data_IF_619030618228
#
_entry.id   IF_619030618228
#
_cell.length_a   1.000
_cell.length_b   1.000
_cell.length_c   1.000
_cell.angle_alpha   90.00
_cell.angle_beta   90.00
_cell.angle_gamma   90.00
#
_symmetry.space_group_name_H-M   'P 1'
#
loop_
_entity.id
_entity.type
_entity.pdbx_description
1 polymer ?
#
# COMPACT_ATOMS: atom_id res chain seq x y z
N UNK A 1 25.91 1.59 36.18
CA UNK A 1 26.50 1.17 34.74
C UNK A 1 25.53 0.54 34.09
N UNK A 2 24.46 -0.10 34.70
CA UNK A 2 23.98 -1.12 33.61
C UNK A 2 22.39 -0.72 33.28
N UNK A 3 22.20 0.38 34.18
CA UNK A 3 20.83 1.05 34.26
C UNK A 3 20.39 1.52 33.03
N UNK A 4 21.48 2.85 32.66
CA UNK A 4 21.97 3.53 31.12
C UNK A 4 21.81 2.75 30.03
N UNK A 5 21.92 1.34 29.90
CA UNK A 5 21.79 0.33 29.25
C UNK A 5 20.48 -0.16 28.41
N UNK A 6 19.93 -0.52 29.69
CA UNK A 6 18.70 -1.03 29.31
C UNK A 6 17.82 0.29 28.46
N UNK A 7 17.87 1.46 29.67
CA UNK A 7 17.08 2.50 28.91
C UNK A 7 17.53 2.71 27.26
N UNK A 8 18.52 3.10 26.99
CA UNK A 8 18.79 2.78 25.60
C UNK A 8 18.41 1.80 24.59
N UNK A 9 18.76 0.63 25.06
CA UNK A 9 17.94 -0.75 24.24
C UNK A 9 16.89 -0.26 24.42
N UNK A 10 15.76 -0.21 25.35
CA UNK A 10 14.26 0.28 25.16
C UNK A 10 14.22 0.90 24.07
N UNK A 11 14.73 2.55 24.14
CA UNK A 11 14.80 3.60 23.45
C UNK A 11 15.09 2.65 21.71
N UNK A 12 15.99 1.97 21.48
CA UNK A 12 16.31 1.41 19.99
C UNK A 12 15.39 0.53 19.79
N UNK A 13 14.49 -0.42 20.37
CA UNK A 13 13.10 -1.09 20.49
C UNK A 13 12.29 -0.07 19.89
N UNK A 14 11.88 0.81 20.95
CA UNK A 14 10.97 2.24 20.54
C UNK A 14 10.97 2.03 19.13
N UNK A 15 12.23 2.52 19.02
CA UNK A 15 12.18 3.17 17.52
C UNK A 15 12.61 2.05 16.53
N UNK A 16 12.66 0.54 16.72
CA UNK A 16 12.59 -0.30 15.49
C UNK A 16 11.13 -0.51 15.02
N UNK A 17 10.47 -0.37 16.11
CA UNK A 17 8.99 -0.76 15.95
C UNK A 17 8.16 0.76 15.01
N UNK A 18 8.79 2.10 15.42
CA UNK A 18 8.45 3.04 14.86
C UNK A 18 8.94 3.03 13.29
N UNK A 19 10.00 2.57 13.21
CA UNK A 19 10.23 2.59 11.97
C UNK A 19 9.75 1.52 10.92
N UNK A 20 9.35 0.37 11.75
CA UNK A 20 9.06 -0.78 10.93
C UNK A 20 7.74 -0.32 10.65
N UNK A 21 6.97 0.02 11.22
CA UNK A 21 5.26 0.56 11.41
C UNK A 21 5.44 2.06 9.96
N UNK A 22 6.46 2.67 9.91
CA UNK A 22 6.17 3.47 8.65
C UNK A 22 6.88 2.56 7.30
N UNK A 23 8.04 1.62 8.00
CA UNK A 23 8.26 1.14 6.07
C UNK A 23 6.62 0.32 5.72
N UNK A 24 5.99 -0.20 6.88
CA UNK A 24 5.59 -1.49 6.63
C UNK A 24 3.74 -0.48 5.48
N UNK A 25 3.63 0.58 6.20
CA UNK A 25 3.04 1.82 5.42
C UNK A 25 3.00 2.04 3.91
N UNK A 26 4.52 2.56 3.76
CA UNK A 26 5.38 3.15 3.11
C UNK A 26 5.15 1.65 1.55
N UNK A 27 5.44 0.65 2.53
CA UNK A 27 5.55 -0.73 1.45
C UNK A 27 3.79 -0.64 0.75
N UNK A 28 2.97 -0.90 1.31
CA UNK A 28 1.51 -1.29 1.41
C UNK A 28 0.91 0.15 0.53
N UNK A 29 1.39 1.51 0.74
CA UNK A 29 0.95 1.82 -0.15
C UNK A 29 1.81 2.20 -1.42
N UNK A 30 2.94 1.73 -2.01
CA UNK A 30 3.79 1.67 -2.91
C UNK A 30 3.32 0.43 -3.34
N UNK A 31 2.85 -0.94 -2.87
CA UNK A 31 1.79 -2.00 -3.28
C UNK A 31 0.85 -1.36 -4.25
N UNK A 32 -0.06 -0.45 -3.22
CA UNK A 32 -1.85 0.08 -3.82
C UNK A 32 -1.48 0.49 -5.04
N UNK A 33 -0.25 1.52 -4.88
CA UNK A 33 -0.13 2.49 -6.05
C UNK A 33 0.71 1.91 -7.53
N UNK A 34 0.91 0.47 -7.64
CA UNK A 34 1.19 0.00 -8.74
C UNK A 34 0.52 -0.25 -9.45
N UNK A 35 0.29 0.18 -11.30
CA UNK A 35 -0.31 0.39 -12.43
C UNK A 35 -1.64 -0.44 -11.98
N UNK A 36 -0.76 -1.96 -11.80
CA UNK A 36 -1.85 -3.09 -11.92
C UNK A 36 -2.91 -2.87 -10.44
N UNK A 37 -2.91 -2.87 -9.73
CA UNK A 37 -3.73 -2.74 -8.56
C UNK A 37 -4.48 -1.77 -8.94
N UNK A 38 -4.01 -0.22 -9.20
CA UNK A 38 -4.97 0.61 -9.54
C UNK A 38 -5.83 0.14 -10.85
N UNK A 39 -5.39 -0.39 -11.39
CA UNK A 39 -6.49 -0.95 -12.46
C UNK A 39 -7.02 -1.66 -11.90
N UNK A 40 -6.89 -2.95 -10.96
CA UNK A 40 -7.83 -3.59 -10.36
C UNK A 40 -8.83 -2.75 -9.95
N UNK A 41 -8.36 -1.73 -9.03
CA UNK A 41 -9.23 -0.95 -7.70
C UNK A 41 -9.78 -0.10 -8.77
N UNK A 42 -9.40 0.74 -9.64
CA UNK A 42 -10.35 1.88 -10.53
C UNK A 42 -11.56 0.66 -10.90
N UNK A 43 -11.73 -0.63 -11.47
CA UNK A 43 -12.32 -1.72 -12.27
C UNK A 43 -13.74 -2.12 -11.47
N UNK A 44 -12.98 -2.19 -9.46
CA UNK A 44 -13.95 -2.66 -8.70
C UNK A 44 -14.94 -1.04 -8.28
N UNK A 45 -14.43 -0.30 -8.54
CA UNK A 45 -14.96 0.83 -7.58
C UNK A 45 -16.05 1.02 -9.53
N UNK A 46 -15.52 1.02 -10.11
CA UNK A 46 -16.64 1.74 -11.70
C UNK A 46 -17.58 0.67 -11.48
N UNK A 47 -17.67 -0.52 -11.55
CA UNK A 47 -18.88 -1.88 -11.40
C UNK A 47 -19.68 -1.51 -10.61
N UNK A 48 -18.81 -1.44 -9.36
CA UNK A 48 -19.92 -1.09 -8.19
C UNK A 48 -20.75 0.19 -8.51
N UNK A 49 -20.35 1.70 -8.98
CA UNK A 49 -21.01 2.67 -9.40
C UNK A 49 -21.86 2.49 -11.01
N UNK A 50 -21.88 1.71 -11.25
CA UNK A 50 -22.31 0.93 -12.88
C UNK A 50 -23.61 0.07 -12.29
N UNK A 51 -23.50 -0.54 -11.11
CA UNK A 51 -24.64 -1.43 -10.60
C UNK A 51 -25.20 -0.80 -9.88
N UNK A 52 -24.91 0.38 -9.02
CA UNK A 52 -25.94 1.69 -8.15
C UNK A 52 -26.28 2.47 -9.12
N UNK A 53 -25.89 2.82 -10.18
CA UNK A 53 -26.33 3.48 -11.11
C UNK A 53 -27.70 3.01 -11.83
N UNK A 54 -28.90 2.57 -11.71
CA UNK A 54 -29.81 1.80 -12.01
C UNK A 54 -30.58 2.50 -13.23
N UNK A 55 -30.11 3.72 -13.31
CA UNK A 55 -30.52 4.71 -14.66
C UNK A 55 -29.40 4.73 -15.80
N UNK A 56 -28.37 4.41 -15.73
CA UNK A 56 -27.14 4.35 -16.67
C UNK A 56 -27.46 3.35 -17.50
N UNK A 57 -28.02 3.13 -18.60
CA UNK A 57 -28.13 2.56 -20.05
C UNK A 57 -26.96 2.35 -20.63
N UNK A 58 -26.04 1.36 -20.44
CA UNK A 58 -24.57 1.79 -20.70
C UNK A 58 -24.36 0.93 -22.16
N UNK A 59 -25.76 0.25 -22.28
CA UNK A 59 -25.97 -0.35 -24.10
C UNK A 59 -25.98 0.91 -24.95
N UNK A 60 -27.09 1.82 -24.24
CA UNK A 60 -27.20 3.16 -25.09
C UNK A 60 -26.34 4.32 -25.32
N UNK A 61 -25.12 4.03 -24.28
CA UNK A 61 -23.69 4.65 -23.99
C UNK A 61 -23.38 4.04 -25.07
N UNK A 62 -22.55 3.10 -25.08
CA UNK A 62 -21.63 2.33 -25.82
C UNK A 62 -22.51 2.40 -27.38
N UNK A 63 -23.51 2.20 -27.53
CA UNK A 63 -23.86 2.31 -29.59
C UNK A 63 -24.06 4.03 -29.91
N UNK A 64 -24.20 5.06 -28.78
CA UNK A 64 -23.78 6.20 -28.83
C UNK A 64 -22.43 7.00 -29.18
N UNK A 65 -21.53 5.95 -28.61
CA UNK A 65 -20.08 5.84 -28.78
C UNK A 65 -20.08 5.37 -30.31
N UNK A 66 -19.90 4.37 -30.63
CA UNK A 66 -19.66 3.93 -31.65
C UNK A 66 -20.78 5.01 -33.13
N UNK A 67 -21.83 5.14 -32.73
CA UNK A 67 -22.26 6.38 -33.70
C UNK A 67 -21.12 7.41 -33.47
N UNK A 68 -20.76 7.99 -32.73
CA UNK A 68 -19.60 8.92 -32.40
C UNK A 68 -18.62 8.92 -33.60
N UNK A 69 -18.29 7.32 -33.29
CA UNK A 69 -16.75 6.94 -34.11
C UNK A 69 -17.48 6.86 -35.44
N UNK A 70 -18.12 7.28 -35.94
CA UNK A 70 -18.47 6.65 -37.54
C UNK A 70 -18.02 8.07 -38.25
N UNK A 71 -17.76 9.62 -37.07
CA UNK A 71 -17.81 10.88 -37.85
C UNK A 71 -16.26 11.14 -37.34
N UNK A 72 -15.53 10.67 -36.12
CA UNK A 72 -14.65 11.16 -35.81
C UNK A 72 -13.41 9.87 -35.58
N UNK A 73 -12.05 9.97 -35.61
CA UNK A 73 -11.12 8.92 -35.26
C UNK A 73 -10.74 8.92 -33.67
N UNK A 74 -11.39 9.60 -32.97
CA UNK A 74 -11.27 9.54 -31.16
C UNK A 74 -11.92 10.39 -30.94
N UNK A 75 -12.32 9.38 -29.42
CA UNK A 75 -13.63 10.74 -28.46
C UNK A 75 -12.86 10.95 -27.24
N UNK A 76 -12.73 12.03 -27.04
CA UNK A 76 -12.65 13.39 -26.03
C UNK A 76 -13.36 12.67 -24.84
N UNK A 77 -13.10 12.16 -23.87
CA UNK A 77 -13.35 11.87 -22.48
C UNK A 77 -13.51 13.23 -21.45
N UNK A 78 -13.56 14.43 -21.35
CA UNK A 78 -13.54 15.48 -20.56
C UNK A 78 -13.67 14.64 -19.25
N UNK A 79 -12.31 14.60 -18.50
CA UNK A 79 -12.52 14.24 -16.75
C UNK A 79 -12.30 15.51 -16.05
N UNK A 80 -12.33 15.33 -15.13
CA UNK A 80 -11.53 16.78 -14.17
C UNK A 80 -10.20 17.08 -14.01
N UNK A 81 -9.41 16.65 -14.64
CA UNK A 81 -7.94 16.64 -14.39
C UNK A 81 -7.96 16.79 -15.77
N UNK A 82 -8.01 15.41 -16.48
CA UNK A 82 -7.87 15.91 -18.25
C UNK A 82 -8.65 15.33 -19.04
N UNK A 83 -8.52 15.84 -20.50
CA UNK A 83 -9.31 15.15 -21.59
C UNK A 83 -8.33 13.93 -22.05
N UNK A 84 -9.26 12.76 -21.65
CA UNK A 84 -8.76 11.29 -22.03
C UNK A 84 -9.33 11.11 -23.70
N UNK A 85 -8.22 11.14 -24.46
CA UNK A 85 -8.48 10.41 -26.04
C UNK A 85 -8.75 8.81 -26.18
N UNK A 86 -9.89 8.54 -26.80
CA UNK A 86 -10.26 7.13 -26.80
C UNK A 86 -9.94 7.16 -28.04
N UNK A 87 -8.98 6.31 -28.92
CA UNK A 87 -9.11 5.95 -30.47
C UNK A 87 -10.59 5.02 -30.74
N UNK A 88 -11.29 5.13 -31.86
CA UNK A 88 -12.41 4.97 -32.24
C UNK A 88 -11.94 3.36 -32.93
N UNK A 89 -11.06 3.07 -33.53
CA UNK A 89 -10.47 1.66 -33.63
C UNK A 89 -10.43 0.45 -32.56
N UNK A 90 -9.82 0.92 -31.36
CA UNK A 90 -10.15 -0.07 -29.65
C UNK A 90 -11.78 0.05 -29.59
N UNK A 91 -12.28 1.28 -29.44
CA UNK A 91 -14.21 0.94 -28.92
C UNK A 91 -14.73 0.17 -30.02
N UNK A 92 -14.18 0.45 -31.32
CA UNK A 92 -15.08 -0.77 -32.63
C UNK A 92 -14.80 -1.46 -32.43
N UNK A 93 -13.25 -2.01 -32.03
CA UNK A 93 -13.01 -3.83 -31.44
C UNK A 93 -13.09 -4.62 -30.26
N UNK A 94 -14.02 -3.32 -29.04
CA UNK A 94 -14.48 -3.99 -28.48
C UNK A 94 -15.88 -4.19 -27.88
N UNK A 95 -16.30 -5.21 -27.26
CA UNK A 95 -17.44 -5.30 -26.54
C UNK A 95 -17.76 -4.48 -26.03
N UNK A 96 -19.13 -4.47 -24.88
CA UNK A 96 -19.66 -3.36 -24.04
C UNK A 96 -19.02 -3.87 -22.44
N UNK A 97 -18.86 -4.75 -22.79
CA UNK A 97 -18.14 -5.43 -21.45
C UNK A 97 -16.65 -4.81 -21.33
N UNK A 98 -15.61 -5.20 -22.57
CA UNK A 98 -14.19 -4.99 -22.77
C UNK A 98 -14.28 -3.30 -22.63
N UNK A 99 -15.12 -2.44 -23.64
CA UNK A 99 -15.35 -1.40 -23.20
C UNK A 99 -15.02 -0.82 -22.19
N UNK A 100 -15.41 -0.82 -20.97
CA UNK A 100 -15.76 -0.75 -19.54
C UNK A 100 -13.96 -0.96 -19.11
N UNK A 101 -13.76 -2.21 -19.32
CA UNK A 101 -12.23 -2.37 -19.04
C UNK A 101 -11.21 -1.41 -19.92
N UNK A 102 -11.41 -0.77 -21.00
CA UNK A 102 -10.75 0.13 -21.88
C UNK A 102 -10.79 1.48 -21.49
N UNK A 103 -11.93 1.93 -20.93
CA UNK A 103 -12.16 3.16 -20.09
C UNK A 103 -11.08 3.36 -19.27
N UNK A 104 -11.58 2.30 -18.30
CA UNK A 104 -10.73 2.24 -16.76
C UNK A 104 -9.15 2.26 -17.22
N UNK A 105 -8.64 1.59 -18.27
CA UNK A 105 -6.89 1.19 -18.45
C UNK A 105 -6.62 2.15 -19.00
N UNK A 106 -7.58 3.26 -20.04
CA UNK A 106 -6.99 4.16 -20.67
C UNK A 106 -6.74 5.69 -19.34
N UNK A 107 -8.09 5.53 -18.04
CA UNK A 107 -8.43 6.73 -17.29
C UNK A 107 -7.24 6.18 -16.06
N UNK A 108 -6.61 4.91 -15.88
CA UNK A 108 -5.19 4.49 -15.04
C UNK A 108 -4.03 5.05 -15.59
N UNK A 109 -3.89 4.88 -17.10
CA UNK A 109 -2.61 5.53 -17.71
C UNK A 109 -2.52 6.73 -17.85
N UNK A 110 -4.21 7.68 -17.76
CA UNK A 110 -3.83 9.04 -18.14
C UNK A 110 -3.68 9.63 -16.79
N UNK A 111 -4.05 8.85 -15.30
CA UNK A 111 -3.82 9.53 -14.05
C UNK A 111 -2.28 8.52 -13.54
N UNK A 112 -1.48 7.55 -13.92
CA UNK A 112 -0.35 7.44 -13.31
C UNK A 112 1.03 7.67 -14.02
N UNK A 113 0.62 8.10 -15.23
CA UNK A 113 1.54 8.40 -16.38
C UNK A 113 1.58 9.77 -16.35
N UNK A 114 0.94 10.79 -15.73
CA UNK A 114 0.89 12.09 -15.66
C UNK A 114 1.94 12.71 -14.74
N UNK A 115 2.89 13.55 -15.48
CA UNK A 115 4.03 14.38 -14.95
C UNK A 115 3.75 15.23 -14.36
N UNK A 116 3.78 15.99 -13.17
CA UNK A 116 4.07 16.91 -12.20
C UNK A 116 5.32 17.35 -12.50
N UNK A 117 4.93 18.70 -12.65
CA UNK A 117 5.97 19.51 -12.63
C UNK A 117 6.45 20.06 -10.83
N UNK A 118 6.94 19.00 -10.14
CA UNK A 118 7.24 19.36 -8.77
C UNK A 118 7.83 18.03 -8.04
N UNK A 119 8.92 18.14 -7.63
CA UNK A 119 8.89 17.00 -6.33
C UNK A 119 7.49 16.72 -5.38
N UNK A 120 7.68 15.30 -5.23
CA UNK A 120 6.52 15.09 -4.45
C UNK A 120 6.11 15.60 -3.19
N UNK A 121 7.08 16.55 -2.18
CA UNK A 121 6.80 17.08 -0.90
C UNK A 121 6.50 18.89 -1.47
N UNK A 122 7.07 19.20 -2.64
CA UNK A 122 6.62 20.23 -3.20
C UNK A 122 4.85 20.23 -3.57
N UNK A 123 4.68 19.43 -4.23
CA UNK A 123 3.24 19.45 -4.95
C UNK A 123 2.68 18.66 -3.90
N UNK A 124 2.68 18.51 -2.33
CA UNK A 124 2.22 18.38 -1.43
C UNK A 124 2.03 19.63 -0.84
N UNK A 125 2.45 20.82 -0.84
CA UNK A 125 2.22 21.68 -0.48
C UNK A 125 1.23 22.64 -1.76
N UNK A 126 1.39 22.43 -2.71
CA UNK A 126 1.02 23.31 -4.18
C UNK A 126 -0.42 22.67 -4.60
N UNK A 127 -0.46 21.79 -4.40
CA UNK A 127 -1.74 20.78 -5.10
C UNK A 127 -2.87 20.82 -3.72
N UNK A 128 -4.26 20.93 -4.30
CA UNK A 128 -5.29 20.84 -3.25
C UNK A 128 -6.40 19.96 -3.90
N UNK A 129 -6.94 19.54 -3.20
CA UNK A 129 -8.29 18.64 -3.92
C UNK A 129 -7.66 17.31 -4.81
N UNK A 130 -8.70 17.25 -5.60
CA UNK A 130 -8.53 16.27 -6.56
C UNK A 130 -7.02 15.91 -7.33
N UNK A 131 -6.50 16.82 -7.74
CA UNK A 131 -4.78 17.08 -7.92
C UNK A 131 -4.08 16.38 -7.14
N UNK A 132 -4.40 16.39 -5.85
CA UNK A 132 -3.33 15.76 -5.03
C UNK A 132 -3.98 14.39 -4.82
N UNK A 133 -4.75 13.96 -4.58
CA UNK A 133 -5.26 12.41 -4.99
C UNK A 133 -4.64 11.81 -5.97
N UNK A 134 -4.50 12.75 -7.43
CA UNK A 134 -4.20 11.83 -7.84
C UNK A 134 -2.66 11.88 -8.43
N UNK A 135 -2.12 12.62 -7.85
CA UNK A 135 -0.37 12.83 -7.37
C UNK A 135 -0.24 11.78 -6.62
N UNK A 136 -0.84 11.44 -5.35
CA UNK A 136 -0.69 10.23 -4.26
C UNK A 136 -0.73 8.95 -5.25
N UNK A 137 -1.53 8.65 -5.96
CA UNK A 137 -2.01 7.85 -6.96
C UNK A 137 -1.15 7.42 -8.36
N UNK A 138 -0.25 8.57 -8.63
CA UNK A 138 0.68 9.13 -10.11
C UNK A 138 1.64 7.72 -9.30
N UNK A 139 2.67 7.46 -10.69
CA UNK A 139 4.40 6.68 -11.03
C UNK A 139 4.92 8.28 -9.66
N UNK A 140 4.89 9.17 -9.98
CA UNK A 140 5.71 10.26 -8.72
C UNK A 140 5.13 9.88 -7.54
N UNK A 141 3.90 9.36 -7.01
CA UNK A 141 3.72 9.22 -5.74
C UNK A 141 4.11 7.60 -5.42
N UNK A 142 3.69 6.94 -6.37
CA UNK A 142 4.58 5.52 -5.94
C UNK A 142 5.97 5.35 -5.99
N UNK A 143 6.74 6.17 -6.97
CA UNK A 143 8.29 6.11 -6.72
C UNK A 143 8.82 6.87 -5.26
N UNK A 144 7.82 8.01 -4.77
CA UNK A 144 8.28 8.37 -3.53
C UNK A 144 8.03 7.22 -2.35
N UNK A 145 6.58 6.54 -2.19
CA UNK A 145 6.50 5.52 -1.27
C UNK A 145 7.58 4.55 -1.26
N UNK A 146 8.35 3.74 -2.26
CA UNK A 146 9.17 3.18 -2.76
C UNK A 146 10.27 3.68 -2.30
N UNK A 147 10.97 4.90 -2.45
CA UNK A 147 12.43 5.38 -2.20
C UNK A 147 12.23 5.52 -0.32
N UNK A 148 11.04 5.91 0.09
CA UNK A 148 10.75 6.16 1.67
C UNK A 148 11.17 4.79 2.22
N UNK A 149 9.99 3.68 1.95
CA UNK A 149 10.96 1.94 1.92
C UNK A 149 11.63 1.56 2.49
N UNK A 150 12.68 2.10 0.86
CA UNK A 150 14.34 1.82 1.54
C UNK A 150 14.75 2.59 1.93
N UNK A 151 14.56 3.44 2.28
CA UNK A 151 16.06 4.09 3.10
C UNK A 151 15.19 3.63 4.47
N UNK A 152 13.80 3.59 5.01
CA UNK A 152 13.67 2.76 6.01
C UNK A 152 13.85 1.54 6.81
N UNK A 153 13.88 0.91 5.79
CA UNK A 153 14.92 -0.50 5.94
C UNK A 153 16.08 -0.32 6.39
N UNK A 154 17.01 0.67 5.15
CA UNK A 154 18.26 0.69 5.35
C UNK A 154 18.50 1.30 7.11
N UNK A 155 17.51 2.27 7.39
CA UNK A 155 17.67 2.49 8.83
C UNK A 155 17.34 1.56 9.71
N UNK A 156 16.26 0.47 9.45
CA UNK A 156 15.76 -0.56 10.37
C UNK A 156 17.09 -1.69 10.50
N UNK A 157 18.02 -1.96 9.38
CA UNK A 157 19.05 -2.51 9.90
C UNK A 157 20.08 -2.18 10.67
N UNK A 158 20.45 -0.75 10.37
CA UNK A 158 21.15 0.29 11.46
C UNK A 158 20.88 -0.40 12.32
N UNK A 159 19.47 0.28 12.97
CA UNK A 159 18.68 0.09 14.39
C UNK A 159 19.07 -1.17 15.20
N UNK A 160 18.48 -2.57 14.12
CA UNK A 160 18.54 -3.74 14.49
C UNK A 160 19.98 -4.27 14.96
N UNK A 161 20.99 -4.42 14.11
CA UNK A 161 22.30 -4.09 14.70
C UNK A 161 22.91 -3.79 15.66
N UNK A 162 22.63 -2.35 16.16
CA UNK A 162 22.99 -1.83 17.58
C UNK A 162 22.03 -2.25 18.30
N UNK A 163 20.55 -2.83 18.17
CA UNK A 163 20.03 -3.50 19.05
C UNK A 163 20.69 -4.86 19.80
N UNK A 164 21.44 -5.67 18.92
CA UNK A 164 22.10 -7.11 19.01
C UNK A 164 23.28 -6.61 19.55
N UNK A 165 24.01 -5.51 19.14
CA UNK A 165 25.54 -4.98 19.48
C UNK A 165 25.15 -5.06 21.40
N UNK A 166 23.56 -3.92 21.48
CA UNK A 166 24.00 -3.86 23.30
C UNK A 166 23.45 -4.95 24.07
N UNK A 167 22.80 -5.92 22.86
CA UNK A 167 21.62 -7.41 24.16
C UNK A 167 23.23 -7.50 24.89
N UNK A 168 22.89 -8.06 26.44
CA UNK A 168 23.58 -9.20 26.59
C UNK A 168 22.86 -10.17 27.39
N UNK A 169 23.13 -11.50 26.68
CA UNK A 169 23.86 -11.61 25.99
C UNK A 169 23.36 -11.47 24.14
N UNK A 170 24.40 -11.23 23.75
CA UNK A 170 23.77 -10.32 21.82
C UNK A 170 22.85 -11.53 21.50
N UNK A 171 22.94 -12.98 21.25
CA UNK A 171 21.64 -13.50 21.09
C UNK A 171 20.30 -13.06 21.58
N UNK A 172 20.19 -12.38 22.77
CA UNK A 172 19.52 -11.96 23.28
C UNK A 172 18.35 -10.81 22.28
N UNK A 173 19.38 -10.64 21.41
CA UNK A 173 19.09 -9.07 20.65
C UNK A 173 18.01 -9.50 19.44
N UNK A 174 18.62 -10.91 18.97
CA UNK A 174 17.55 -11.35 18.05
C UNK A 174 16.09 -11.82 18.56
N UNK A 175 16.14 -12.18 19.79
CA UNK A 175 14.65 -12.65 20.32
C UNK A 175 13.99 -11.14 20.54
N UNK A 176 14.59 -9.78 20.76
CA UNK A 176 14.13 -8.73 21.26
C UNK A 176 13.59 -7.98 19.26
N UNK A 177 14.17 -8.51 18.39
CA UNK A 177 14.01 -7.80 16.98
C UNK A 177 12.42 -8.66 16.68
N UNK A 178 12.92 -10.12 17.01
CA UNK A 178 11.47 -10.82 16.72
C UNK A 178 9.88 -10.10 17.37
N UNK A 179 10.66 -9.78 18.95
CA UNK A 179 9.44 -9.60 19.72
C UNK A 179 9.00 -8.20 19.40
N UNK A 180 9.66 -7.29 18.45
CA UNK A 180 9.30 -5.83 18.27
C UNK A 180 8.36 -5.72 16.79
N UNK A 181 8.51 -6.46 15.97
CA UNK A 181 8.26 -7.60 14.77
C UNK A 181 6.47 -7.81 15.33
N UNK A 182 6.62 -8.86 16.18
CA UNK A 182 5.17 -9.47 16.87
C UNK A 182 4.47 -8.13 17.07
N UNK A 183 5.07 -6.97 17.87
CA UNK A 183 4.13 -6.08 18.37
C UNK A 183 3.57 -5.05 17.13
N UNK A 184 4.26 -4.68 16.00
CA UNK A 184 3.73 -4.37 15.00
C UNK A 184 3.37 -5.25 14.18
N UNK A 185 3.04 -5.98 13.67
CA UNK A 185 2.05 -7.37 13.76
C UNK A 185 0.72 -7.47 13.97
N UNK A 186 1.01 -7.39 15.69
CA UNK A 186 -0.15 -7.29 16.53
C UNK A 186 -1.09 -6.35 15.64
N UNK A 187 -1.23 -5.23 15.15
CA UNK A 187 -1.97 -3.93 13.77
C UNK A 187 -3.05 -4.72 12.89
N UNK A 188 -2.28 -6.17 12.92
CA UNK A 188 -3.13 -7.03 11.52
C UNK A 188 -4.66 -6.98 12.72
N UNK A 189 -5.05 -7.35 14.08
CA UNK A 189 -6.03 -7.45 14.81
C UNK A 189 -6.65 -6.53 15.11
N UNK A 190 -5.54 -4.84 14.96
CA UNK A 190 -6.50 -3.94 15.44
C UNK A 190 -7.07 -3.66 14.00
N UNK A 191 -6.51 -3.51 12.47
CA UNK A 191 -6.94 -3.00 11.79
C UNK A 191 -8.47 -4.04 10.95
N UNK A 192 -8.31 -5.48 11.40
CA UNK A 192 -9.08 -6.52 11.18
C UNK A 192 -10.94 -5.86 12.14
N UNK A 193 -10.41 -5.27 13.32
CA UNK A 193 -11.49 -4.94 14.18
C UNK A 193 -11.92 -3.72 13.50
N UNK A 194 -11.03 -2.35 13.27
CA UNK A 194 -11.59 -1.41 12.47
C UNK A 194 -12.23 -0.87 10.67
N UNK A 195 -11.54 -2.62 10.43
CA UNK A 195 -12.30 -2.97 9.33
C UNK A 195 -14.20 -3.05 9.70
N UNK A 196 -14.56 -4.15 10.40
CA UNK A 196 -15.41 -4.96 11.05
C UNK A 196 -16.51 -3.45 11.43
N UNK A 197 -15.85 -2.60 11.60
CA UNK A 197 -16.77 -1.72 12.58
C UNK A 197 -17.00 -0.52 11.38
N UNK A 198 -16.22 -0.53 10.25
CA UNK A 198 -15.92 0.67 9.09
C UNK A 198 -16.86 -0.49 8.29
N UNK A 199 -17.15 -1.40 8.02
CA UNK A 199 -18.11 -1.83 6.88
C UNK A 199 -19.72 -2.20 7.72
N UNK A 200 -19.61 -2.17 9.02
CA UNK A 200 -20.94 -2.07 9.60
C UNK A 200 -21.66 -0.76 9.51
N UNK A 201 -21.18 0.36 9.53
CA UNK A 201 -21.76 1.92 9.65
C UNK A 201 -21.51 2.74 8.41
N UNK A 202 -20.79 1.86 7.36
CA UNK A 202 -21.02 2.83 6.00
C UNK A 202 -20.95 1.92 4.81
N UNK A 203 -22.15 2.57 4.10
CA UNK A 203 -22.43 1.99 2.87
C UNK A 203 -21.56 3.08 1.86
N UNK A 204 -20.45 3.45 2.73
CA UNK A 204 -19.14 4.29 1.57
C UNK A 204 -18.46 3.38 1.44
N UNK A 205 -17.65 2.89 -0.05
CA UNK A 205 -16.65 2.88 -0.22
C UNK A 205 -16.74 0.88 -0.57
N UNK A 206 -17.24 0.92 -1.92
CA UNK A 206 -16.70 -0.35 -2.90
C UNK A 206 -15.57 -0.83 -2.53
N UNK A 207 -14.28 0.55 -2.41
CA UNK A 207 -12.83 0.51 -2.52
C UNK A 207 -12.38 -0.09 -1.21
N UNK A 208 -12.99 0.19 0.17
CA UNK A 208 -12.27 -0.42 1.37
C UNK A 208 -11.80 -1.91 1.66
N UNK A 209 -12.66 -2.76 1.00
CA UNK A 209 -12.25 -4.48 1.53
C UNK A 209 -10.60 -4.89 0.62
N UNK A 210 -10.36 -3.99 -0.43
CA UNK A 210 -9.26 -4.42 -1.26
C UNK A 210 -8.58 -4.44 -0.62
N UNK A 211 -8.29 -2.73 -0.27
CA UNK A 211 -7.24 -1.58 0.35
C UNK A 211 -6.94 -2.24 1.70
N UNK A 212 -7.70 -2.90 2.20
CA UNK A 212 -7.95 -3.05 4.03
C UNK A 212 -7.47 -4.67 3.73
N UNK A 213 -7.55 -6.10 2.24
CA UNK A 213 -6.91 -7.06 2.54
C UNK A 213 -5.55 -7.17 2.15
N UNK A 214 -4.66 -6.07 1.43
CA UNK A 214 -3.91 -5.84 0.81
C UNK A 214 -2.71 -5.18 2.42
N UNK A 215 -3.08 -4.62 3.38
CA UNK A 215 -3.01 -4.09 4.85
C UNK A 215 -2.75 -5.08 5.56
N UNK A 216 -4.01 -6.14 5.46
CA UNK A 216 -4.02 -7.16 7.13
C UNK A 216 -3.27 -8.18 6.27
N UNK A 217 -2.76 -8.71 4.92
CA UNK A 217 -1.97 -9.16 4.42
C UNK A 217 -0.43 -8.99 4.74
N UNK A 218 -0.33 -7.85 4.03
CA UNK A 218 1.28 -7.62 5.10
C UNK A 218 1.56 -7.29 6.46
N UNK A 219 0.31 -6.82 7.25
CA UNK A 219 0.44 -7.27 8.96
C UNK A 219 0.55 -8.62 9.29
N UNK A 220 0.05 -9.60 8.42
CA UNK A 220 0.06 -11.01 8.88
C UNK A 220 0.81 -11.46 8.85
N UNK A 221 1.90 -11.15 7.62
CA UNK A 221 2.76 -11.82 7.26
C UNK A 221 4.08 -11.20 8.13
N UNK A 222 4.30 -10.31 8.46
CA UNK A 222 5.00 -9.73 9.44
C UNK A 222 4.87 -10.13 10.87
N UNK A 223 3.59 -10.28 11.23
CA UNK A 223 3.20 -10.99 12.76
C UNK A 223 3.49 -12.13 12.53
N UNK A 224 3.48 -13.31 11.39
CA UNK A 224 4.24 -14.65 11.45
C UNK A 224 6.10 -14.75 11.40
N UNK A 225 6.31 -13.95 10.25
CA UNK A 225 7.69 -13.73 10.74
C UNK A 225 8.20 -13.09 11.81
N UNK A 226 7.98 -12.36 12.75
CA UNK A 226 8.27 -12.14 14.10
C UNK A 226 8.23 -13.29 15.33
N UNK A 227 7.34 -14.09 14.89
CA UNK A 227 6.42 -15.34 15.50
C UNK A 227 7.96 -16.34 15.44
N UNK A 228 8.43 -16.37 14.16
CA UNK A 228 9.04 -17.07 13.98
C UNK A 228 10.59 -16.64 14.09
N UNK A 229 10.93 -15.66 14.31
CA UNK A 229 12.78 -14.84 14.37
C UNK A 229 12.46 -15.40 16.01
N UNK A 230 11.58 -14.97 16.72
CA UNK A 230 11.71 -14.95 18.52
C UNK A 230 11.81 -16.51 18.74
N UNK A 231 10.91 -17.34 17.80
CA UNK A 231 11.47 -19.12 18.61
C UNK A 231 12.86 -18.97 18.30
N UNK A 232 13.27 -18.38 16.96
CA UNK A 232 14.75 -18.87 16.57
C UNK A 232 15.72 -17.96 17.79
N UNK A 233 15.30 -17.05 18.17
CA UNK A 233 16.19 -16.26 18.81
C UNK A 233 15.95 -16.76 20.49
N UNK A 234 15.04 -17.39 21.23
CA UNK A 234 14.63 -18.26 22.03
C UNK A 234 15.31 -19.85 22.21
N UNK A 235 15.32 -20.41 21.01
CA UNK A 235 15.86 -21.98 20.88
C UNK A 235 17.52 -21.71 20.80
N UNK A 236 18.27 -20.62 20.06
CA UNK A 236 19.28 -20.01 20.23
C UNK A 236 20.13 -20.11 21.76
N UNK A 237 19.58 -19.05 22.43
CA UNK A 237 19.64 -18.35 23.61
C UNK A 237 19.75 -19.46 24.67
N UNK A 238 18.34 -20.76 24.51
CA UNK A 238 18.11 -21.55 25.40
C UNK A 238 19.55 -22.45 24.94
N UNK A 239 19.94 -22.81 24.20
CA UNK A 239 21.26 -23.86 23.57
C UNK A 239 22.80 -23.24 24.42
N UNK A 240 22.62 -21.51 24.38
CA UNK A 240 23.73 -20.95 24.52
C UNK A 240 23.92 -21.24 26.14
N UNK A 241 22.81 -20.47 26.97
CA UNK A 241 23.05 -21.12 28.15
C UNK A 241 22.94 -22.09 28.72
N UNK A 242 22.91 -23.49 27.97
CA UNK A 242 23.16 -24.90 28.47
C UNK A 242 24.36 -24.90 28.24
N UNK A 243 25.31 -24.51 27.17
CA UNK A 243 26.55 -24.56 27.08
C UNK A 243 27.19 -24.55 28.07
N UNK A 244 27.15 -23.23 28.33
CA UNK A 244 27.35 -22.18 29.63
C UNK A 244 27.68 -22.87 30.45
N UNK A 245 26.66 -23.95 31.24
CA UNK A 245 26.50 -24.77 32.31
C UNK A 245 27.40 -26.03 32.33
N UNK A 246 27.54 -26.21 31.07
CA UNK A 246 28.15 -27.35 31.04
C UNK A 246 29.64 -27.15 31.05
N UNK A 247 30.14 -25.55 31.06
CA UNK A 247 31.92 -25.76 30.94
C UNK A 247 32.00 -25.16 32.58
#
# INVERSE_FOLDING_TARGET
>A
MKWWKTIFLSSFIILFCLLLTVSLFSFTLSEITTKENLKVFAGAVLKEELRSAKDLDLEKGYTLLLEQCQFQDTIEIPLEIQTVAIPCSDIKSSTQTTFVNLVINTFVDAIYDKNFDCSFISCLQKLNGTNLAFMLLSNTGHQFYTEVFLAFIALLLIVGILIIFMSEPKIAGIKNIGISIIIVGLGYFAFLYAKALLLSNVEVLSITPALFEILLNNFLILFIAGIVITMIGYYVLHYYEKRIKEE
#
